data_IF_106806460371
#
_entry.id   IF_106806460371
#
_cell.length_a   1.000
_cell.length_b   1.000
_cell.length_c   1.000
_cell.angle_alpha   90.00
_cell.angle_beta   90.00
_cell.angle_gamma   90.00
#
_symmetry.space_group_name_H-M   'P 1'
#
loop_
_entity.id
_entity.type
_entity.pdbx_description
1 polymer ?
#
# COMPACT_ATOMS: atom_id res chain seq x y z
N UNK A 1 -3.86 7.91 -0.73
CA UNK A 1 -2.77 9.17 -0.79
C UNK A 1 -3.63 10.13 -0.46
N UNK A 2 -4.37 10.99 -1.01
CA UNK A 2 -5.36 12.33 -0.69
C UNK A 2 -6.52 11.89 0.58
N UNK A 3 -7.20 10.84 0.28
CA UNK A 3 -8.13 10.43 0.86
C UNK A 3 -7.57 9.73 2.29
N UNK A 4 -6.35 9.04 2.26
CA UNK A 4 -6.09 8.60 2.65
C UNK A 4 -5.31 9.43 4.21
N UNK A 5 -5.18 10.88 4.01
CA UNK A 5 -4.51 12.15 4.32
C UNK A 5 -3.28 12.23 4.58
N UNK A 6 -2.31 11.22 3.69
CA UNK A 6 -1.16 11.23 3.26
C UNK A 6 -0.33 12.50 2.52
N UNK A 7 -1.41 13.53 1.74
CA UNK A 7 -0.85 14.46 1.43
C UNK A 7 -2.46 15.46 1.43
N UNK A 8 -2.67 16.49 0.73
CA UNK A 8 -3.57 17.22 0.69
C UNK A 8 -4.63 17.16 -0.82
N UNK A 9 -6.02 17.38 -0.33
CA UNK A 9 -6.81 17.01 -1.55
C UNK A 9 -6.29 18.10 -3.19
N UNK A 10 -6.06 17.38 -4.00
CA UNK A 10 -5.63 17.83 -5.31
C UNK A 10 -4.54 17.59 -5.36
N UNK A 11 -3.20 17.58 -4.64
CA UNK A 11 -1.77 17.27 -4.38
C UNK A 11 -1.42 15.60 -4.37
N UNK A 12 -2.11 14.72 -5.07
CA UNK A 12 -1.67 13.25 -5.20
C UNK A 12 -0.37 13.49 -6.24
N UNK A 13 -0.38 13.99 -7.37
CA UNK A 13 0.50 13.66 -8.16
C UNK A 13 2.17 14.25 -7.74
N UNK A 14 1.85 15.51 -6.90
CA UNK A 14 2.74 16.30 -6.26
C UNK A 14 3.45 16.05 -5.16
N UNK A 15 2.55 14.52 -4.49
CA UNK A 15 3.48 13.98 -3.72
C UNK A 15 4.04 12.53 -4.17
N UNK A 16 3.20 12.14 -5.20
CA UNK A 16 3.94 11.04 -6.14
C UNK A 16 4.98 11.56 -6.57
N UNK A 17 5.27 12.53 -6.93
CA UNK A 17 6.37 13.28 -7.67
C UNK A 17 7.39 13.51 -7.39
N UNK A 18 7.46 14.01 -5.95
CA UNK A 18 8.06 14.16 -4.59
C UNK A 18 8.79 12.92 -3.44
N UNK A 19 8.43 11.69 -3.86
CA UNK A 19 8.75 10.94 -3.37
C UNK A 19 8.96 9.71 -3.64
N UNK A 20 10.40 8.66 -3.75
CA UNK A 20 10.07 7.30 -3.87
C UNK A 20 9.60 6.30 -3.15
N UNK A 21 8.84 6.03 -4.60
CA UNK A 21 7.19 4.83 -3.45
C UNK A 21 7.97 3.62 -3.68
N UNK A 22 9.26 3.22 -4.19
CA UNK A 22 9.76 2.16 -4.02
C UNK A 22 9.61 1.80 -2.58
N UNK A 23 10.13 0.56 -2.69
CA UNK A 23 10.30 -0.56 -1.30
C UNK A 23 11.38 0.14 -0.76
N UNK A 24 12.33 0.96 -1.40
CA UNK A 24 13.56 1.50 -1.01
C UNK A 24 13.80 2.63 -0.36
N UNK A 25 12.29 3.29 -1.09
CA UNK A 25 12.22 4.72 -1.10
C UNK A 25 11.92 5.23 0.46
N UNK A 26 11.47 6.61 0.27
CA UNK A 26 10.80 7.14 1.74
C UNK A 26 9.35 6.83 1.81
N UNK A 27 8.90 6.66 0.85
CA UNK A 27 7.34 5.93 1.10
C UNK A 27 6.83 5.05 0.03
N UNK A 28 6.83 3.72 0.79
CA UNK A 28 7.12 2.53 0.12
C UNK A 28 5.36 2.20 0.08
N UNK A 29 5.15 1.90 -1.47
CA UNK A 29 3.84 1.92 -1.95
C UNK A 29 3.33 1.19 -2.61
N UNK A 30 2.79 -0.31 -2.26
CA UNK A 30 2.40 -1.22 -3.02
C UNK A 30 3.43 -1.95 -3.53
N UNK A 31 4.81 -2.36 -2.18
CA UNK A 31 5.83 -3.19 -2.94
C UNK A 31 5.48 -4.41 -3.38
N UNK A 32 4.41 -5.55 -3.47
CA UNK A 32 4.38 -6.56 -4.28
C UNK A 32 3.68 -6.10 -5.88
N UNK A 33 3.93 -4.46 -6.36
CA UNK A 33 3.30 -4.19 -7.38
C UNK A 33 1.76 -3.62 -7.28
N UNK A 34 1.07 -4.13 -6.55
CA UNK A 34 0.05 -3.31 -6.48
C UNK A 34 -0.95 -4.14 -7.06
N UNK A 35 -2.26 -3.59 -7.56
CA UNK A 35 -3.25 -4.45 -8.76
C UNK A 35 -2.80 -4.06 -10.10
N UNK A 36 -1.82 -3.06 -10.49
CA UNK A 36 -0.93 -2.83 -11.77
C UNK A 36 -0.41 -4.22 -12.33
N UNK A 37 0.42 -4.60 -11.21
CA UNK A 37 1.75 -5.01 -11.33
C UNK A 37 1.49 -6.69 -11.25
N UNK A 38 1.37 -6.85 -9.42
CA UNK A 38 0.64 -8.07 -8.98
C UNK A 38 -0.93 -8.62 -9.43
N UNK A 39 -1.67 -7.94 -10.04
CA UNK A 39 -2.63 -8.55 -10.27
C UNK A 39 -4.02 -8.22 -9.75
N UNK A 40 -5.04 -7.93 -10.03
CA UNK A 40 -6.16 -7.93 -9.80
C UNK A 40 -7.21 -8.94 -9.83
N UNK A 41 -7.16 -10.38 -9.49
CA UNK A 41 -8.26 -11.52 -9.29
C UNK A 41 -9.39 -11.02 -8.87
N UNK A 42 -10.03 -10.04 -9.60
CA UNK A 42 -11.36 -9.89 -9.11
C UNK A 42 -11.68 -9.05 -7.77
N UNK A 43 -12.90 -9.91 -6.88
CA UNK A 43 -13.34 -9.59 -5.59
C UNK A 43 -11.99 -10.00 -4.64
N UNK A 44 -10.81 -10.82 -4.93
CA UNK A 44 -9.96 -11.54 -3.75
C UNK A 44 -8.96 -10.27 -3.95
N UNK A 45 -8.94 -9.18 -5.07
CA UNK A 45 -7.66 -8.46 -5.44
C UNK A 45 -7.38 -8.20 -4.66
N UNK A 46 -8.45 -7.41 -3.83
CA UNK A 46 -7.88 -6.46 -2.16
C UNK A 46 -7.24 -7.07 -1.03
N UNK A 47 -7.42 -8.42 -1.56
CA UNK A 47 -6.57 -9.34 -0.04
C UNK A 47 -5.18 -9.26 -0.39
N UNK A 48 -4.60 -9.23 -1.38
CA UNK A 48 -2.69 -9.55 -1.59
C UNK A 48 -2.19 -8.22 -0.88
N UNK A 49 -2.83 -7.23 -0.89
CA UNK A 49 -2.39 -5.92 -0.26
C UNK A 49 -2.31 -6.37 1.28
N UNK A 50 -3.30 -6.64 1.85
CA UNK A 50 -3.20 -7.12 2.99
C UNK A 50 -1.96 -8.52 3.36
N UNK A 51 -1.64 -9.42 2.55
CA UNK A 51 -0.95 -10.25 2.46
C UNK A 51 0.50 -9.48 2.55
N UNK A 52 0.65 -8.61 1.69
CA UNK A 52 1.74 -7.52 1.32
C UNK A 52 2.41 -7.21 2.61
N UNK A 53 1.77 -6.58 3.33
CA UNK A 53 1.49 -5.50 4.38
C UNK A 53 1.93 -6.28 6.05
N UNK A 54 1.41 -7.35 5.94
CA UNK A 54 1.44 -8.53 6.83
C UNK A 54 3.19 -9.19 6.63
N UNK A 55 3.45 -9.50 5.13
CA UNK A 55 4.48 -10.25 5.08
C UNK A 55 5.81 -8.86 5.76
N UNK A 56 5.44 -8.04 5.00
CA UNK A 56 6.28 -6.71 5.13
C UNK A 56 6.57 -6.34 6.66
N UNK A 57 5.74 -6.10 7.48
CA UNK A 57 5.75 -6.07 9.03
C UNK A 57 6.43 -7.57 9.58
N UNK A 58 6.67 -9.17 9.16
CA UNK A 58 6.94 -10.03 9.52
C UNK A 58 8.70 -10.12 9.17
N UNK A 59 8.75 -9.03 8.21
CA UNK A 59 9.85 -9.09 7.99
C UNK A 59 9.98 -10.57 6.74
N UNK A 60 9.14 -10.84 5.76
CA UNK A 60 9.12 -11.28 5.26
C UNK A 60 8.80 -11.10 4.01
N UNK A 61 9.05 -9.96 3.44
CA UNK A 61 8.82 -9.44 2.06
C UNK A 61 9.94 -9.91 1.35
N UNK A 62 10.79 -10.77 1.39
CA UNK A 62 11.61 -10.70 0.09
C UNK A 62 12.51 -10.05 -0.46
N UNK A 63 12.99 -9.89 -1.88
CA UNK A 63 13.97 -8.71 -2.25
C UNK A 63 13.30 -7.76 -2.26
N UNK A 64 11.94 -7.30 -2.00
CA UNK A 64 11.22 -6.16 -2.12
C UNK A 64 11.01 -5.59 -0.33
N UNK A 65 11.57 -6.42 0.77
CA UNK A 65 11.43 -6.40 1.90
C UNK A 65 11.98 -4.77 2.23
N UNK A 66 10.79 -3.91 3.16
CA UNK A 66 10.86 -2.99 3.62
C UNK A 66 11.53 -2.74 5.01
N UNK A 67 12.88 -1.75 4.93
CA UNK A 67 13.61 -1.58 5.82
C UNK A 67 13.18 -0.68 7.41
N UNK A 68 12.98 -1.78 8.59
CA UNK A 68 12.37 -1.19 9.49
C UNK A 68 11.01 -0.72 9.50
N UNK A 69 9.98 -1.84 8.79
CA UNK A 69 8.90 -2.23 8.32
C UNK A 69 7.69 -2.28 9.93
N UNK A 70 7.71 -1.78 10.88
CA UNK A 70 6.59 -2.01 12.25
C UNK A 70 5.49 -1.78 11.93
N UNK A 71 4.83 -0.60 10.99
CA UNK A 71 3.44 -0.32 10.34
C UNK A 71 3.28 -0.26 8.81
N UNK A 72 2.18 -0.53 8.97
CA UNK A 72 1.34 -0.90 7.48
C UNK A 72 0.11 -0.28 7.21
N UNK A 73 0.02 0.78 6.13
CA UNK A 73 -1.66 0.92 5.31
C UNK A 73 -2.19 0.28 4.78
N UNK A 74 -3.57 -0.01 4.57
CA UNK A 74 -4.15 -0.85 3.75
C UNK A 74 -5.37 -0.58 3.72
N UNK A 75 -5.61 0.08 2.37
CA UNK A 75 -6.61 0.71 1.52
C UNK A 75 -7.46 -0.14 0.87
N UNK A 76 -8.55 -0.60 0.48
CA UNK A 76 -9.17 -1.89 -0.38
C UNK A 76 -10.51 -0.60 -0.74
N UNK A 77 -10.94 -0.64 -2.46
CA UNK A 77 -11.90 -0.41 -2.95
C UNK A 77 -12.72 -1.57 -3.21
N UNK A 78 -14.01 -0.58 -3.44
CA UNK A 78 -15.05 -1.16 -4.07
C UNK A 78 -15.87 -0.88 -4.95
N UNK A 79 -16.95 -1.78 -6.25
CA UNK A 79 -17.43 -1.22 -6.87
C UNK A 79 -16.60 -0.02 -8.10
N UNK A 80 -17.70 0.94 -8.07
CA UNK A 80 -16.99 2.33 -8.46
C UNK A 80 -17.45 3.37 -7.42
N UNK A 81 -16.20 3.15 -6.71
CA UNK A 81 -16.08 3.84 -5.67
C UNK A 81 -16.71 4.04 -4.47
N UNK A 82 -17.72 2.74 -4.56
CA UNK A 82 -18.85 2.82 -3.60
C UNK A 82 -18.53 1.93 -2.36
N UNK A 83 -17.99 1.05 -2.58
CA UNK A 83 -17.14 0.65 -0.91
C UNK A 83 -15.39 0.99 -0.82
N UNK A 84 -15.03 1.62 0.49
CA UNK A 84 -14.10 1.71 1.69
C UNK A 84 -13.73 1.17 2.62
N UNK A 85 -13.24 0.30 2.49
CA UNK A 85 -12.29 -0.54 4.01
C UNK A 85 -11.16 -0.23 3.83
N UNK A 86 -10.56 0.15 5.56
CA UNK A 86 -8.89 0.72 5.74
C UNK A 86 -8.49 0.20 6.69
N UNK A 87 -7.68 -0.91 6.84
CA UNK A 87 -6.64 -1.44 7.89
C UNK A 87 -5.75 -1.17 8.00
N UNK A 88 -5.07 -0.20 9.58
CA UNK A 88 -3.52 -0.41 9.93
C UNK A 88 -3.60 -1.54 10.53
N UNK A 89 -2.22 -2.16 10.38
CA UNK A 89 -1.36 -3.15 10.95
C UNK A 89 -0.15 -3.04 11.72
N UNK A 90 -0.12 -3.48 12.71
CA UNK A 90 1.37 -2.80 13.42
C UNK A 90 1.73 -4.09 13.87
N UNK A 91 3.11 -4.01 14.02
CA UNK A 91 4.55 -5.01 14.52
C UNK A 91 4.66 -5.05 15.87
N UNK A 92 5.41 -5.48 16.14
CA UNK A 92 6.22 -5.84 17.51
C UNK A 92 7.88 -4.92 17.76
#
# INVERSE_FOLDING_TARGET
LEDAGFCEKGKGMEFVSQHDLTFRGDFPLNTAGGQLGFGQAGNAGGMHHVCDAARQIMGRGGAAQVADCDRAFVSGNGGILSEQTTLVLEGD
#
